data_IF_472296208730
#
_entry.id   IF_472296208730
#
_cell.length_a   1.000
_cell.length_b   1.000
_cell.length_c   1.000
_cell.angle_alpha   90.00
_cell.angle_beta   90.00
_cell.angle_gamma   90.00
#
_symmetry.space_group_name_H-M   'P 1'
#
loop_
_entity.id
_entity.type
_entity.pdbx_description
1 polymer ?
#
# COMPACT_ATOMS: atom_id res chain seq x y z
N UNK A 1 -14.31 12.81 -13.03
CA UNK A 1 -13.42 11.26 -13.02
C UNK A 1 -12.04 11.99 -13.02
N UNK A 2 -12.09 13.17 -13.88
CA UNK A 2 -10.44 13.52 -13.72
C UNK A 2 -10.35 14.26 -12.82
N UNK A 3 -10.78 14.53 -11.87
CA UNK A 3 -10.49 15.53 -10.61
C UNK A 3 -9.96 14.25 -9.69
N UNK A 4 -10.33 12.99 -9.75
CA UNK A 4 -10.20 11.81 -9.27
C UNK A 4 -8.70 11.71 -9.40
N UNK A 5 -8.43 11.49 -10.69
CA UNK A 5 -7.08 11.11 -11.37
C UNK A 5 -5.79 12.35 -10.84
N UNK A 6 -6.54 13.56 -10.54
CA UNK A 6 -5.57 14.67 -10.25
C UNK A 6 -5.30 14.52 -8.84
N UNK A 7 -6.13 14.22 -8.24
CA UNK A 7 -5.97 14.16 -6.92
C UNK A 7 -4.63 12.65 -6.59
N UNK A 8 -4.59 11.77 -7.49
CA UNK A 8 -4.08 11.20 -6.68
C UNK A 8 -2.52 11.03 -7.70
N UNK A 9 -2.63 12.13 -8.60
CA UNK A 9 -1.17 12.76 -9.13
C UNK A 9 -0.63 13.72 -7.84
N UNK A 10 -1.19 14.93 -8.00
CA UNK A 10 -1.13 15.32 -6.32
C UNK A 10 -0.31 15.06 -5.31
N UNK A 11 -0.91 14.00 -5.12
CA UNK A 11 -0.75 12.93 -3.80
C UNK A 11 0.46 12.61 -3.70
N UNK A 12 0.81 11.86 -5.03
CA UNK A 12 2.19 11.28 -5.23
C UNK A 12 3.47 12.20 -5.71
N UNK A 13 2.63 13.80 -6.60
CA UNK A 13 3.94 14.67 -6.46
C UNK A 13 4.16 15.03 -4.85
N UNK A 14 3.60 15.62 -4.48
CA UNK A 14 3.80 16.05 -3.04
C UNK A 14 4.03 14.71 -2.05
N UNK A 15 3.73 13.83 -2.07
CA UNK A 15 4.95 12.77 -1.18
C UNK A 15 6.01 13.07 -2.16
N UNK A 16 6.56 12.89 -3.19
CA UNK A 16 8.01 12.53 -3.95
C UNK A 16 8.99 13.89 -3.75
N UNK A 17 8.31 15.32 -3.59
CA UNK A 17 8.71 16.70 -3.01
C UNK A 17 9.00 16.01 -1.50
N UNK A 18 8.01 15.61 -0.49
CA UNK A 18 8.40 15.78 0.76
C UNK A 18 9.47 14.75 1.04
N UNK A 19 9.93 13.38 -0.03
CA UNK A 19 10.69 12.56 0.07
C UNK A 19 12.65 13.51 -0.12
N UNK A 20 12.14 14.26 -1.38
CA UNK A 20 13.61 14.81 -1.56
C UNK A 20 13.91 16.20 -0.76
N UNK A 21 12.64 16.41 -0.07
CA UNK A 21 13.29 17.22 1.36
C UNK A 21 13.90 16.79 2.43
N UNK A 22 13.43 15.30 2.62
CA UNK A 22 13.58 14.64 3.72
C UNK A 22 14.81 13.58 3.70
N UNK A 23 15.57 13.35 2.50
CA UNK A 23 16.37 12.10 2.55
C UNK A 23 17.87 12.99 2.87
N UNK A 24 18.15 14.24 3.65
CA UNK A 24 19.43 14.46 4.11
C UNK A 24 19.22 13.92 5.68
N UNK A 25 18.22 13.70 6.30
CA UNK A 25 18.14 13.32 7.87
C UNK A 25 17.70 11.83 7.92
N UNK A 26 19.53 11.19 8.62
CA UNK A 26 19.32 9.08 9.11
C UNK A 26 18.20 9.93 10.32
N UNK A 27 17.38 10.01 10.22
CA UNK A 27 16.09 10.09 11.36
C UNK A 27 15.35 7.89 11.04
N UNK A 28 15.88 7.73 11.43
CA UNK A 28 14.90 6.19 12.00
C UNK A 28 15.11 5.06 10.46
N UNK A 29 16.27 4.43 10.44
CA UNK A 29 16.55 3.55 9.66
C UNK A 29 15.68 1.98 9.18
N UNK A 30 14.53 2.48 10.43
CA UNK A 30 13.86 0.86 10.85
C UNK A 30 12.49 0.81 9.69
N UNK A 31 12.11 2.45 9.02
CA UNK A 31 11.17 2.50 8.49
C UNK A 31 11.61 3.06 6.87
N UNK A 32 11.32 2.15 6.14
CA UNK A 32 12.04 2.52 4.74
C UNK A 32 10.90 3.99 3.89
N UNK A 33 9.36 3.88 4.60
CA UNK A 33 8.47 5.16 4.39
C UNK A 33 7.77 5.72 5.26
N UNK A 34 7.33 6.58 4.78
CA UNK A 34 6.53 7.51 5.20
C UNK A 34 5.11 7.64 4.48
N UNK A 35 3.86 6.79 4.66
CA UNK A 35 3.04 6.76 4.15
C UNK A 35 3.21 5.29 2.82
N UNK A 36 1.68 5.60 2.52
CA UNK A 36 1.90 4.11 1.18
C UNK A 36 2.92 4.44 0.30
N UNK A 37 3.50 3.72 0.07
CA UNK A 37 4.30 3.68 -1.19
C UNK A 37 3.59 4.29 -2.78
N UNK A 38 4.33 4.97 -3.30
CA UNK A 38 3.69 5.08 -4.89
C UNK A 38 3.66 3.96 -5.55
N UNK A 39 4.31 2.92 -5.77
CA UNK A 39 4.39 1.58 -6.20
C UNK A 39 3.07 0.66 -5.64
N UNK A 40 2.38 0.65 -4.16
CA UNK A 40 1.61 0.09 -4.21
C UNK A 40 0.64 0.69 -4.55
N UNK A 41 0.36 1.53 -4.75
CA UNK A 41 -0.94 2.49 -5.07
C UNK A 41 -1.21 2.31 -6.65
N UNK A 42 0.30 2.16 -7.44
CA UNK A 42 -0.12 1.01 -8.68
C UNK A 42 -0.73 -0.15 -8.78
N UNK A 43 0.09 -0.79 -7.86
CA UNK A 43 -0.18 -2.03 -8.15
C UNK A 43 -2.09 -2.58 -7.41
N UNK A 44 -2.34 -1.22 -6.43
CA UNK A 44 -3.82 -1.66 -6.04
C UNK A 44 -4.71 -1.36 -7.14
N UNK A 45 -4.64 -0.56 -8.04
CA UNK A 45 -5.47 0.22 -9.69
C UNK A 45 -5.35 -0.66 -10.50
N UNK A 46 -3.82 -1.69 -10.57
CA UNK A 46 -3.70 -2.53 -11.42
C UNK A 46 -4.62 -3.68 -11.22
N UNK A 47 -4.75 -4.30 -9.64
CA UNK A 47 -5.55 -4.84 -9.27
C UNK A 47 -7.06 -5.08 -9.56
N UNK A 48 -7.26 -3.51 -9.10
CA UNK A 48 -8.72 -3.10 -9.88
C UNK A 48 -9.34 -3.25 -10.93
N UNK A 49 -8.76 -2.66 -12.18
CA UNK A 49 -8.42 -3.43 -13.84
C UNK A 49 -8.59 -4.21 -13.74
N UNK A 50 -7.68 -5.31 -12.99
CA UNK A 50 -7.96 -6.77 -13.55
C UNK A 50 -9.31 -7.29 -12.89
N UNK A 51 -9.75 -6.71 -12.22
CA UNK A 51 -11.23 -7.64 -11.46
C UNK A 51 -12.20 -6.92 -11.73
N UNK A 52 -12.06 -5.68 -12.78
CA UNK A 52 -13.17 -5.57 -13.53
C UNK A 52 -12.73 -6.14 -15.33
N UNK A 53 -11.60 -6.37 -15.73
CA UNK A 53 -11.21 -6.84 -16.72
C UNK A 53 -11.54 -8.52 -16.73
N UNK A 54 -11.67 -9.08 -15.46
CA UNK A 54 -12.06 -10.91 -15.32
C UNK A 54 -13.21 -10.84 -15.04
N UNK A 55 -13.93 -10.04 -14.41
CA UNK A 55 -15.70 -10.21 -14.02
C UNK A 55 -16.93 -9.54 -14.92
N UNK A 56 -16.01 -8.43 -15.54
CA UNK A 56 -17.06 -7.39 -16.51
C UNK A 56 -18.17 -6.76 -15.67
N UNK A 57 -19.26 -6.19 -16.62
CA UNK A 57 -19.86 -5.36 -16.42
C UNK A 57 -20.88 -5.97 -14.63
N UNK A 58 -21.42 -7.24 -14.61
CA UNK A 58 -21.80 -7.81 -13.85
C UNK A 58 -20.84 -7.45 -12.22
N UNK A 59 -19.62 -6.43 -12.47
CA UNK A 59 -18.52 -6.41 -10.89
C UNK A 59 -18.79 -5.08 -10.88
N UNK A 60 -19.73 -4.31 -11.05
CA UNK A 60 -19.94 -2.38 -11.48
C UNK A 60 -19.96 -2.44 -9.94
N UNK A 61 -20.52 -2.82 -9.17
CA UNK A 61 -20.91 -2.29 -7.98
C UNK A 61 -19.73 -2.40 -6.61
N UNK A 62 -18.85 -3.56 -7.02
CA UNK A 62 -17.72 -4.03 -6.51
C UNK A 62 -16.62 -3.19 -6.84
N UNK A 63 -16.39 -2.84 -7.99
CA UNK A 63 -15.11 -1.82 -8.90
C UNK A 63 -15.41 -0.68 -8.26
N UNK A 64 -17.33 -0.18 -7.88
CA UNK A 64 -17.41 1.10 -7.70
C UNK A 64 -16.94 1.32 -6.36
N UNK A 65 -17.24 0.67 -5.27
CA UNK A 65 -16.90 0.52 -3.88
C UNK A 65 -14.76 0.34 -3.91
N UNK A 66 -14.43 -0.19 -4.59
CA UNK A 66 -13.30 -0.51 -4.84
C UNK A 66 -12.52 0.47 -5.22
N UNK A 67 -12.90 1.28 -6.30
CA UNK A 67 -12.87 2.53 -7.32
C UNK A 67 -13.09 3.48 -5.98
N UNK A 68 -14.03 3.88 -5.52
CA UNK A 68 -13.77 4.85 -4.04
C UNK A 68 -12.86 4.96 -2.97
N UNK A 69 -12.84 3.32 -2.44
CA UNK A 69 -11.77 2.95 -1.60
C UNK A 69 -10.05 3.74 -2.02
N UNK A 70 -10.22 3.25 -3.52
CA UNK A 70 -8.74 3.48 -3.72
C UNK A 70 -8.41 5.21 -3.91
N UNK A 71 -9.57 5.75 -4.61
CA UNK A 71 -9.75 7.27 -4.48
C UNK A 71 -9.02 8.36 -2.85
N UNK A 72 -10.30 7.69 -1.97
CA UNK A 72 -10.06 8.21 -1.14
C UNK A 72 -8.92 7.78 -0.34
N UNK A 73 -8.38 6.26 -0.02
CA UNK A 73 -7.84 5.88 0.96
C UNK A 73 -6.35 5.89 0.77
N UNK A 74 -5.80 5.95 -0.79
CA UNK A 74 -4.85 5.78 -1.29
C UNK A 74 -4.01 7.21 -1.45
N UNK A 75 -4.41 8.49 -1.52
CA UNK A 75 -4.08 9.66 -1.50
C UNK A 75 -4.40 9.82 0.30
N UNK A 76 -5.01 9.92 1.02
CA UNK A 76 -4.89 10.16 2.14
C UNK A 76 -3.79 9.45 3.27
N UNK A 77 -2.98 7.88 2.80
CA UNK A 77 -2.66 7.00 2.85
C UNK A 77 -1.05 7.88 2.18
N UNK A 78 -0.77 7.70 1.32
CA UNK A 78 0.28 8.56 0.81
C UNK A 78 0.86 9.54 1.32
N UNK A 79 0.00 10.72 2.03
CA UNK A 79 0.03 12.20 2.37
C UNK A 79 0.21 11.85 4.18
N UNK A 80 -0.25 10.61 4.73
CA UNK A 80 0.29 10.61 5.69
C UNK A 80 1.85 10.20 6.57
N UNK A 81 2.10 10.77 7.63
CA UNK A 81 3.03 9.86 8.39
C UNK A 81 3.26 8.83 8.98
N UNK A 82 2.20 7.80 7.97
CA UNK A 82 2.65 6.37 9.23
C UNK A 82 3.49 5.68 8.92
N UNK A 83 4.64 5.63 9.84
CA UNK A 83 5.60 4.67 9.30
C UNK A 83 5.06 3.38 9.01
N UNK A 84 5.35 2.97 7.52
CA UNK A 84 5.36 1.74 6.29
C UNK A 84 6.51 0.81 6.66
N UNK A 85 6.55 -0.26 6.69
CA UNK A 85 7.85 -1.12 6.31
C UNK A 85 8.13 -0.91 4.51
N UNK A 86 9.04 -0.75 4.65
CA UNK A 86 9.96 -1.12 2.94
C UNK A 86 10.20 -2.31 2.47
N UNK A 87 10.92 -2.83 1.23
CA UNK A 87 11.38 -4.07 0.93
C UNK A 87 13.04 -4.16 1.02
N UNK A 88 13.44 -2.46 1.26
CA UNK A 88 14.84 -2.01 0.70
C UNK A 88 15.72 -2.66 1.75
N UNK A 89 15.46 -2.78 2.94
CA UNK A 89 16.04 -2.83 4.22
C UNK A 89 15.88 -4.81 4.58
N UNK A 90 15.89 -5.57 3.63
CA UNK A 90 15.73 -6.89 4.20
C UNK A 90 17.24 -7.58 4.56
N UNK A 91 16.94 -8.06 5.62
CA UNK A 91 18.41 -9.01 6.48
C UNK A 91 18.95 -8.12 7.58
N UNK A 92 18.00 -6.88 7.95
CA UNK A 92 18.61 -6.37 8.59
C UNK A 92 17.77 -6.15 10.35
N UNK A 93 16.29 -6.89 10.01
CA UNK A 93 15.57 -6.98 11.48
C UNK A 93 15.11 -8.22 10.84
N UNK A 94 15.32 -9.36 11.52
CA UNK A 94 14.70 -10.90 11.45
C UNK A 94 13.17 -10.78 11.63
N UNK A 95 12.55 -9.89 12.69
CA UNK A 95 11.18 -10.02 13.49
C UNK A 95 10.49 -9.10 12.00
N UNK A 96 10.68 -8.09 11.71
CA UNK A 96 10.10 -7.45 10.52
C UNK A 96 10.23 -8.01 9.01
N UNK A 97 11.61 -9.15 9.05
CA UNK A 97 11.46 -9.69 7.78
C UNK A 97 10.32 -11.17 8.03
N UNK A 98 10.17 -11.53 8.81
CA UNK A 98 9.14 -12.55 9.04
C UNK A 98 7.82 -11.69 8.37
N UNK A 99 7.18 -10.90 9.10
CA UNK A 99 6.38 -9.86 8.86
C UNK A 99 5.92 -9.34 7.17
N UNK A 100 7.17 -8.98 6.72
CA UNK A 100 7.32 -9.20 5.07
C UNK A 100 6.79 -10.64 4.55
N UNK A 101 7.69 -11.76 5.06
CA UNK A 101 7.50 -12.71 4.62
C UNK A 101 6.07 -13.19 4.93
N UNK A 102 5.59 -13.21 5.79
CA UNK A 102 4.21 -13.43 5.96
C UNK A 102 3.04 -12.70 5.10
N UNK A 103 3.12 -11.68 5.07
CA UNK A 103 2.61 -10.58 4.42
C UNK A 103 2.99 -11.16 2.73
N UNK A 104 3.40 -11.50 2.29
CA UNK A 104 3.98 -11.78 1.05
C UNK A 104 3.46 -13.53 0.52
N UNK A 105 3.16 -14.24 1.64
CA UNK A 105 2.84 -15.59 1.32
C UNK A 105 1.19 -15.25 1.19
N UNK A 106 0.70 -14.47 2.31
CA UNK A 106 -0.55 -13.97 2.18
C UNK A 106 -1.07 -13.15 1.08
N UNK A 107 -0.56 -12.88 0.42
CA UNK A 107 -0.80 -12.40 -0.53
C UNK A 107 -0.96 -13.19 -1.56
N UNK A 108 0.19 -13.90 -1.91
CA UNK A 108 0.25 -15.36 -2.89
C UNK A 108 -0.97 -16.39 -2.83
N UNK A 109 -1.24 -16.64 -1.71
CA UNK A 109 -2.08 -17.09 -1.28
C UNK A 109 -3.57 -16.33 -1.53
N UNK A 110 -3.87 -15.23 -1.22
CA UNK A 110 -5.05 -14.99 -1.15
C UNK A 110 -5.57 -14.62 -3.26
N UNK A 111 -4.59 -14.42 -3.68
CA UNK A 111 -4.52 -14.04 -5.12
C UNK A 111 -4.55 -15.59 -5.97
N UNK A 112 -4.08 -16.79 -4.80
CA UNK A 112 -4.35 -18.19 -5.60
C UNK A 112 -5.69 -18.53 -5.24
N UNK A 113 -6.18 -18.13 -3.87
CA UNK A 113 -8.03 -18.68 -3.92
C UNK A 113 -8.64 -17.60 -4.34
N UNK A 114 -8.97 -16.10 -4.35
CA UNK A 114 -9.80 -15.63 -4.61
C UNK A 114 -9.06 -14.45 -5.91
N UNK A 115 -8.00 -14.83 -6.93
CA UNK A 115 -7.76 -14.31 -7.62
C UNK A 115 -7.31 -12.85 -7.86
N UNK A 116 -7.90 -11.76 -8.29
CA UNK A 116 -7.66 -10.35 -8.70
C UNK A 116 -8.12 -9.96 -7.48
N UNK A 117 -9.17 -10.16 -7.16
CA UNK A 117 -10.14 -9.61 -5.73
C UNK A 117 -9.05 -9.77 -4.33
N UNK A 118 -8.19 -11.17 -4.09
CA UNK A 118 -7.68 -11.46 -3.24
C UNK A 118 -6.19 -10.80 -3.37
N UNK A 119 -5.89 -10.11 -4.38
CA UNK A 119 -4.63 -9.35 -4.59
C UNK A 119 -5.15 -7.90 -4.03
N UNK A 120 -6.49 -7.29 -4.44
CA UNK A 120 -6.69 -5.79 -4.00
C UNK A 120 -7.05 -6.14 -2.32
N UNK A 121 -7.70 -6.99 -1.42
CA UNK A 121 -7.95 -7.57 -0.32
C UNK A 121 -6.12 -7.71 0.33
N UNK A 122 -5.47 -7.90 -0.05
CA UNK A 122 -3.82 -8.12 0.36
C UNK A 122 -3.37 -6.73 0.14
N UNK A 123 -3.41 -6.21 -0.83
CA UNK A 123 -2.89 -5.07 -0.46
C UNK A 123 -3.39 -3.52 0.18
N UNK A 124 -4.70 -3.55 0.40
CA UNK A 124 -5.30 -3.05 1.78
C UNK A 124 -5.32 -3.20 3.06
N UNK A 125 -4.65 -4.35 3.06
CA UNK A 125 -3.89 -5.05 4.51
C UNK A 125 -2.72 -4.69 4.59
N UNK A 126 -2.17 -4.14 3.50
CA UNK A 126 -0.18 -3.87 3.74
C UNK A 126 -0.56 -2.52 4.95
N UNK A 127 -1.05 -1.27 4.39
CA UNK A 127 -0.98 -0.44 5.26
C UNK A 127 -1.56 -0.81 7.31
N UNK A 128 -2.22 -1.83 7.31
CA UNK A 128 -2.88 -2.18 8.18
C UNK A 128 -1.70 -3.11 9.42
N UNK A 129 -1.13 -3.77 8.33
CA UNK A 129 0.00 -4.97 8.96
C UNK A 129 0.95 -4.17 9.40
N UNK A 130 1.29 -3.47 8.69
CA UNK A 130 2.67 -2.30 8.77
C UNK A 130 2.76 -1.54 10.19
N UNK A 131 1.66 -0.72 10.23
CA UNK A 131 0.84 0.12 11.12
C UNK A 131 0.78 -1.24 12.89
N UNK A 132 0.13 -2.31 12.55
CA UNK A 132 -0.27 -2.81 13.59
C UNK A 132 1.04 -3.71 14.33
N UNK A 133 2.04 -4.45 13.38
CA UNK A 133 3.20 -4.76 13.62
C UNK A 133 4.46 -3.66 14.55
N UNK A 134 4.07 -2.32 13.75
CA UNK A 134 4.90 -0.57 14.49
C UNK A 134 4.11 -0.95 16.00
N UNK A 135 3.42 -0.83 16.42
CA UNK A 135 2.17 -0.56 17.41
C UNK A 135 2.58 -1.36 18.44
N UNK A 136 2.89 -2.67 17.90
CA UNK A 136 2.86 -4.06 18.71
C UNK A 136 4.19 -4.08 19.22
N UNK A 137 5.31 -3.38 18.91
CA UNK A 137 7.32 -3.33 19.08
C UNK A 137 7.13 -2.54 20.02
N UNK A 138 7.85 -3.57 21.55
CA UNK A 138 8.11 -2.12 22.37
C UNK A 138 9.36 -1.49 22.29
N UNK A 139 9.65 -0.45 22.40
CA UNK A 139 10.32 0.97 22.33
C UNK A 139 11.58 0.15 23.06
N UNK A 140 12.43 -0.36 22.37
CA UNK A 140 13.85 -0.29 23.15
C UNK A 140 15.25 0.32 22.68
#
# INVERSE_FOLDING_TARGET
DRILALLVMMASAWRLARFARGSGKAEDRRFDFAGIPAPMAALYWGAVLWVWAAEGPASVGSIVWLGVVGVTLLPLGMVSRWPQFGFKTWGVDRGLDRVRLAWLISLVGLMVWKGAVGGVLALISYPLTSALFIRLRPST
#
